data_IF_656460470774
#
_entry.id   IF_656460470774
#
_cell.length_a   1.000
_cell.length_b   1.000
_cell.length_c   1.000
_cell.angle_alpha   90.00
_cell.angle_beta   90.00
_cell.angle_gamma   90.00
#
_symmetry.space_group_name_H-M   'P 1'
#
loop_
_entity.id
_entity.type
_entity.pdbx_description
1 polymer ?
#
# COMPACT_ATOMS: atom_id res chain seq x y z
N UNK A 1 1.20 -21.36 -18.27
CA UNK A 1 1.42 -20.50 -17.36
C UNK A 1 2.39 -20.36 -16.84
N UNK A 2 2.89 -19.25 -16.32
CA UNK A 2 4.68 -18.77 -16.70
C UNK A 2 5.02 -19.24 -15.18
N UNK A 3 5.67 -19.93 -14.31
CA UNK A 3 5.95 -20.60 -13.12
C UNK A 3 7.32 -20.08 -12.59
N UNK A 4 7.20 -19.19 -11.72
CA UNK A 4 8.31 -18.45 -11.08
C UNK A 4 8.79 -18.31 -9.80
N UNK A 5 9.91 -18.60 -9.51
CA UNK A 5 10.42 -18.75 -7.96
C UNK A 5 9.88 -17.64 -7.00
N UNK A 6 9.71 -17.90 -5.63
CA UNK A 6 8.70 -16.91 -4.55
C UNK A 6 9.75 -15.51 -4.27
N UNK A 7 11.11 -15.13 -4.99
CA UNK A 7 11.47 -14.00 -5.07
C UNK A 7 11.23 -13.17 -6.47
N UNK A 8 11.15 -13.91 -7.99
CA UNK A 8 10.69 -13.38 -8.64
C UNK A 8 9.68 -13.01 -9.02
N UNK A 9 8.58 -13.88 -8.39
CA UNK A 9 7.22 -13.50 -8.11
C UNK A 9 7.06 -12.04 -6.73
N UNK A 10 7.81 -11.84 -6.09
CA UNK A 10 7.58 -11.12 -5.32
C UNK A 10 8.20 -9.85 -6.12
N UNK A 11 9.38 -9.52 -6.75
CA UNK A 11 9.76 -9.02 -7.70
C UNK A 11 8.71 -7.90 -8.52
N UNK A 12 7.70 -9.32 -9.28
CA UNK A 12 6.66 -8.69 -10.17
C UNK A 12 5.49 -8.10 -9.34
N UNK A 13 5.47 -8.79 -8.08
CA UNK A 13 4.14 -8.12 -7.15
C UNK A 13 4.26 -6.71 -7.02
N UNK A 14 5.84 -6.27 -6.40
CA UNK A 14 6.47 -5.01 -6.43
C UNK A 14 6.40 -3.86 -7.69
N UNK A 15 6.46 -4.50 -8.89
CA UNK A 15 6.37 -3.92 -10.18
C UNK A 15 5.37 -3.39 -10.58
N UNK A 16 4.51 -2.80 -9.75
CA UNK A 16 2.92 -2.21 -9.96
C UNK A 16 3.42 -1.10 -9.00
N UNK A 17 3.86 0.05 -9.73
CA UNK A 17 4.37 1.37 -9.32
C UNK A 17 2.85 2.23 -9.37
N UNK A 18 1.95 1.95 -9.97
CA UNK A 18 1.11 2.68 -10.12
C UNK A 18 0.04 2.42 -8.28
N UNK A 19 0.25 1.51 -8.29
CA UNK A 19 -0.37 0.84 -6.57
C UNK A 19 0.73 1.25 -5.24
N UNK A 20 1.79 1.58 -5.70
CA UNK A 20 2.70 2.17 -5.12
C UNK A 20 2.35 3.45 -4.69
N UNK A 21 2.44 4.37 -5.85
CA UNK A 21 2.42 5.66 -6.48
C UNK A 21 0.66 6.18 -5.31
N UNK A 22 -0.60 5.55 -5.72
CA UNK A 22 -1.50 5.68 -5.12
C UNK A 22 -1.68 5.35 -3.87
N UNK A 23 -0.79 4.73 -2.96
CA UNK A 23 -0.79 4.68 -2.16
C UNK A 23 0.15 5.82 -1.22
N UNK A 24 0.79 6.24 -1.45
CA UNK A 24 1.44 7.05 -1.09
C UNK A 24 1.07 8.66 -1.98
N UNK A 25 0.47 9.34 -2.56
CA UNK A 25 -0.49 9.92 -3.11
C UNK A 25 -1.68 9.96 -1.77
N UNK A 26 -2.33 8.81 -1.55
CA UNK A 26 -3.71 8.81 -0.69
C UNK A 26 -2.76 9.05 0.73
N UNK A 27 -1.42 8.73 1.32
CA UNK A 27 -0.88 9.52 2.68
C UNK A 27 -1.06 10.46 2.87
N UNK A 28 -0.41 11.15 1.69
CA UNK A 28 0.11 12.46 1.66
C UNK A 28 -0.60 13.54 1.71
N UNK A 29 -1.94 12.88 0.62
CA UNK A 29 -3.22 13.94 0.97
C UNK A 29 -3.85 13.84 2.62
N UNK A 30 -4.35 12.63 2.79
CA UNK A 30 -4.67 12.67 4.53
C UNK A 30 -4.12 13.90 5.27
N UNK A 31 -2.55 13.40 5.71
CA UNK A 31 -1.61 14.46 6.18
C UNK A 31 -1.89 15.42 5.69
N UNK A 32 -2.14 16.04 4.20
CA UNK A 32 -2.28 17.12 3.37
C UNK A 32 -3.39 17.91 4.36
N UNK A 33 -4.83 17.11 4.51
CA UNK A 33 -5.74 18.16 5.33
C UNK A 33 -5.60 17.96 6.59
N UNK A 34 -4.94 16.59 7.24
CA UNK A 34 -5.20 16.79 8.86
C UNK A 34 -3.90 17.99 8.94
N UNK A 35 -3.24 18.73 8.41
CA UNK A 35 -2.19 20.13 8.52
C UNK A 35 -3.02 20.79 8.22
N UNK A 36 -3.74 20.84 7.19
CA UNK A 36 -5.05 22.24 7.63
C UNK A 36 -5.98 22.88 8.80
N UNK A 37 -6.53 21.37 9.35
CA UNK A 37 -7.21 21.06 10.48
C UNK A 37 -6.24 21.82 11.78
N UNK A 38 -4.87 21.40 12.18
CA UNK A 38 -4.40 21.81 13.05
C UNK A 38 -4.64 21.07 14.04
N UNK A 39 -5.04 19.73 14.57
CA UNK A 39 -5.61 19.36 15.32
C UNK A 39 -5.08 17.97 15.41
N UNK A 40 -5.59 17.83 17.10
CA UNK A 40 -4.54 16.24 17.56
C UNK A 40 -5.45 15.04 17.08
N UNK A 41 -6.53 15.41 17.39
CA UNK A 41 -7.80 14.25 16.50
C UNK A 41 -7.55 14.22 15.12
N UNK A 42 -7.21 15.37 14.27
CA UNK A 42 -7.20 15.25 12.72
C UNK A 42 -5.91 13.81 12.73
N UNK A 43 -4.61 14.49 13.35
CA UNK A 43 -3.52 13.67 13.05
C UNK A 43 -3.62 12.13 13.47
N UNK A 44 -4.48 12.14 14.66
CA UNK A 44 -4.67 10.49 15.32
C UNK A 44 -5.62 10.16 14.25
N UNK A 45 -7.22 10.93 13.76
CA UNK A 45 -7.48 10.19 12.64
C UNK A 45 -6.92 9.74 11.19
N UNK A 46 -5.75 10.73 10.92
CA UNK A 46 -4.83 10.80 9.32
C UNK A 46 -4.13 9.35 9.79
N UNK A 47 -3.42 9.03 10.97
CA UNK A 47 -2.79 7.76 11.09
C UNK A 47 -3.15 6.86 11.04
N UNK A 48 -4.78 6.58 11.77
CA UNK A 48 -5.62 5.45 11.13
C UNK A 48 -6.00 5.56 10.03
N UNK A 49 -6.31 6.70 9.48
CA UNK A 49 -6.31 6.00 7.84
C UNK A 49 -5.46 5.64 6.91
N UNK A 50 -3.99 6.14 7.31
CA UNK A 50 -3.00 5.70 6.67
C UNK A 50 -2.53 4.92 6.89
N UNK A 51 -2.71 3.83 8.47
CA UNK A 51 -2.62 2.37 8.12
C UNK A 51 -3.72 1.39 8.19
N UNK A 52 -4.80 1.92 7.53
CA UNK A 52 -5.54 0.99 6.42
C UNK A 52 -5.11 1.38 4.91
N UNK A 53 -4.70 2.46 4.79
CA UNK A 53 -4.33 2.55 3.11
C UNK A 53 -3.22 1.56 3.71
N UNK A 54 -2.10 1.65 4.01
CA UNK A 54 -0.91 0.40 4.38
C UNK A 54 -1.82 -0.57 4.41
N UNK A 55 -2.56 -1.21 4.93
CA UNK A 55 -2.98 -2.52 4.95
C UNK A 55 -3.37 -3.01 3.81
N UNK A 56 -4.13 -2.26 3.43
CA UNK A 56 -4.53 -2.48 1.79
C UNK A 56 -3.44 -2.84 0.46
N UNK A 57 -2.67 -1.61 0.72
CA UNK A 57 -1.43 -2.40 -0.39
C UNK A 57 -1.11 -3.07 0.01
N UNK A 58 -0.59 -3.37 1.53
CA UNK A 58 0.11 -4.65 2.06
C UNK A 58 -0.83 -6.02 1.34
N UNK A 59 -1.91 -6.09 1.79
CA UNK A 59 -2.98 -7.36 1.42
C UNK A 59 -3.08 -7.64 -0.17
N UNK A 60 -3.32 -6.49 -1.07
CA UNK A 60 -2.48 -6.72 -2.55
C UNK A 60 -1.71 -6.66 -3.30
N UNK A 61 -0.57 -6.65 -2.23
CA UNK A 61 1.05 -7.11 -2.69
C UNK A 61 1.23 -8.80 -2.39
N UNK A 62 0.57 -9.15 -1.17
CA UNK A 62 0.14 -10.34 -0.72
C UNK A 62 -0.33 -11.26 -1.23
N UNK A 63 -1.69 -10.99 -2.20
CA UNK A 63 -2.15 -11.50 -3.07
C UNK A 63 -2.17 -11.54 -4.11
N UNK A 64 -1.03 -10.86 -4.39
CA UNK A 64 -0.61 -10.79 -5.89
C UNK A 64 0.57 -11.57 -5.92
N UNK A 65 1.65 -11.57 -4.82
CA UNK A 65 2.35 -12.41 -4.87
C UNK A 65 2.25 -13.68 -4.36
N UNK A 66 1.29 -14.47 -3.56
CA UNK A 66 0.74 -15.67 -3.58
C UNK A 66 0.16 -16.02 -5.02
N UNK A 67 -0.57 -15.16 -5.68
CA UNK A 67 -1.51 -15.52 -7.54
C UNK A 67 0.10 -15.90 -8.55
N UNK A 68 1.58 -15.55 -8.11
CA UNK A 68 2.46 -15.34 -8.73
C UNK A 68 3.31 -16.42 -8.83
N UNK A 69 3.18 -16.95 -7.40
CA UNK A 69 4.13 -17.86 -6.46
C UNK A 69 3.29 -19.27 -6.74
N UNK A 70 4.54 -19.89 -7.07
CA UNK A 70 4.22 -22.04 -7.29
C UNK A 70 4.32 -22.08 -5.61
N UNK A 71 3.90 -23.00 -4.68
CA UNK A 71 4.51 -23.45 -3.71
C UNK A 71 4.43 -25.10 -3.73
#
# INVERSE_FOLDING_TARGET
MATRSARAALKEALSDWRRHTLALAGVASVFGIASLLDSNGAYYGAALVTFTIWMVWFVLTAVEWIRLAEF
#
